data_IF_046547082725
#
_entry.id   IF_046547082725
#
_cell.length_a   1.000
_cell.length_b   1.000
_cell.length_c   1.000
_cell.angle_alpha   90.00
_cell.angle_beta   90.00
_cell.angle_gamma   90.00
#
_symmetry.space_group_name_H-M   'P 1'
#
loop_
_entity.id
_entity.type
_entity.pdbx_description
1 polymer ?
#
# COMPACT_ATOMS: atom_id res chain seq x y z
N UNK A 1 -24.48 9.25 -1.75
CA UNK A 1 -23.15 9.87 -2.07
C UNK A 1 -22.47 8.64 -2.76
N UNK A 2 -22.12 8.58 -3.51
CA UNK A 2 -21.51 7.62 -4.66
C UNK A 2 -20.32 7.47 -3.98
N UNK A 3 -19.41 6.14 -4.57
CA UNK A 3 -17.90 6.48 -4.47
C UNK A 3 -17.20 7.73 -5.28
N UNK A 4 -16.63 8.48 -4.74
CA UNK A 4 -15.58 9.84 -5.52
C UNK A 4 -14.15 9.68 -5.90
N UNK A 5 -13.58 8.94 -5.44
CA UNK A 5 -12.43 8.65 -5.80
C UNK A 5 -12.03 7.18 -6.11
N UNK A 6 -11.51 6.87 -7.56
CA UNK A 6 -10.69 5.69 -8.11
C UNK A 6 -10.19 5.15 -7.10
N UNK A 7 -8.96 6.02 -6.82
CA UNK A 7 -7.76 5.37 -5.71
C UNK A 7 -7.32 6.16 -4.73
N UNK A 8 -6.79 5.58 -3.70
CA UNK A 8 -6.20 6.76 -2.64
C UNK A 8 -4.94 5.85 -2.08
N UNK A 9 -4.20 6.59 -1.35
CA UNK A 9 -3.18 6.11 -0.84
C UNK A 9 -2.99 6.24 0.51
N UNK A 10 -2.80 5.89 1.83
CA UNK A 10 -2.91 6.23 2.92
C UNK A 10 -1.25 5.78 3.76
N UNK A 11 -0.74 6.95 3.77
CA UNK A 11 0.51 6.36 4.91
C UNK A 11 0.18 6.56 6.00
N UNK A 12 -0.02 5.57 6.80
CA UNK A 12 -0.12 5.38 8.38
C UNK A 12 1.23 5.55 9.13
N UNK A 13 2.44 5.90 8.81
CA UNK A 13 3.28 6.27 9.53
C UNK A 13 4.35 4.98 9.69
N UNK A 14 5.71 5.22 11.12
CA UNK A 14 6.42 4.79 11.22
C UNK A 14 6.35 4.29 12.74
N UNK A 15 5.80 3.06 12.75
CA UNK A 15 5.25 2.37 14.34
C UNK A 15 7.06 1.40 14.37
N UNK A 16 7.35 1.92 16.09
CA UNK A 16 8.24 0.92 16.66
C UNK A 16 7.96 0.30 17.75
N UNK A 17 7.76 -1.10 17.75
CA UNK A 17 7.59 -2.06 18.67
C UNK A 17 8.88 -2.16 19.56
N UNK A 18 8.80 -1.47 20.56
CA UNK A 18 10.05 -1.77 21.49
C UNK A 18 10.18 -3.22 22.39
N UNK A 19 8.94 -4.11 21.99
CA UNK A 19 9.37 -5.51 22.74
C UNK A 19 10.39 -6.23 22.87
N UNK A 20 11.27 -5.87 23.87
CA UNK A 20 12.28 -7.19 24.50
C UNK A 20 12.18 -8.12 24.20
N UNK A 21 12.10 -8.95 23.36
CA UNK A 21 12.07 -10.40 23.13
C UNK A 21 12.38 -10.74 21.58
N UNK A 22 13.23 -11.62 21.28
CA UNK A 22 13.36 -12.13 20.10
C UNK A 22 12.51 -13.28 19.43
N UNK A 23 11.46 -13.12 20.82
CA UNK A 23 10.43 -14.57 20.20
C UNK A 23 9.26 -14.50 19.50
N UNK A 24 9.08 -13.00 19.88
CA UNK A 24 7.58 -12.48 18.69
C UNK A 24 8.59 -11.35 17.48
N UNK A 25 8.23 -12.52 16.21
CA UNK A 25 8.48 -11.41 14.96
C UNK A 25 6.92 -11.24 14.14
N UNK A 26 6.56 -10.23 13.86
CA UNK A 26 5.41 -9.42 12.99
C UNK A 26 5.77 -9.75 11.41
N UNK A 27 5.42 -10.93 10.96
CA UNK A 27 5.40 -11.77 9.62
C UNK A 27 4.65 -10.94 8.44
N UNK A 28 3.63 -10.04 8.78
CA UNK A 28 2.26 -9.59 8.32
C UNK A 28 1.56 -8.83 8.83
N UNK A 29 1.28 -7.32 8.57
CA UNK A 29 0.45 -6.59 9.16
C UNK A 29 -0.85 -6.09 8.09
N UNK A 30 -1.84 -6.48 8.15
CA UNK A 30 -2.76 -6.14 7.61
C UNK A 30 -3.79 -5.04 8.35
N UNK A 31 -4.17 -4.15 7.43
CA UNK A 31 -5.10 -2.96 7.86
C UNK A 31 -6.54 -3.69 7.07
N UNK A 32 -7.38 -3.51 8.08
CA UNK A 32 -8.82 -3.65 7.25
C UNK A 32 -9.94 -2.84 7.26
N UNK A 33 -9.55 -2.17 6.43
CA UNK A 33 -10.45 -0.79 5.95
C UNK A 33 -12.09 -1.62 5.04
N UNK A 34 -13.11 -0.99 6.18
CA UNK A 34 -14.41 -0.88 5.40
C UNK A 34 -14.58 -0.14 4.32
N UNK A 35 -14.14 -0.50 2.96
CA UNK A 35 -14.47 -0.07 1.64
C UNK A 35 -16.10 -0.48 1.63
N UNK A 36 -16.96 0.52 2.25
CA UNK A 36 -18.90 0.70 1.80
C UNK A 36 -19.27 1.54 0.81
N UNK A 37 -20.59 1.23 0.68
CA UNK A 37 -20.88 2.29 -0.46
C UNK A 37 -20.48 3.74 -0.51
N UNK A 38 -19.89 4.29 0.02
CA UNK A 38 -19.09 5.48 0.22
C UNK A 38 -17.70 5.05 0.48
N UNK A 39 -16.64 5.36 -0.31
CA UNK A 39 -15.04 5.56 -0.23
C UNK A 39 -14.70 5.31 -1.75
N UNK A 40 -13.19 4.73 -1.51
CA UNK A 40 -12.29 4.51 -2.99
C UNK A 40 -12.49 3.32 -3.40
N UNK A 41 -12.49 2.84 -4.45
CA UNK A 41 -12.62 1.82 -5.66
C UNK A 41 -11.26 0.89 -5.07
N UNK A 42 -9.98 1.47 -4.86
CA UNK A 42 -8.60 0.80 -4.68
C UNK A 42 -8.32 1.90 -4.11
N UNK A 43 -7.56 0.95 -2.33
CA UNK A 43 -6.70 1.91 -1.44
C UNK A 43 -5.09 0.97 -1.43
N UNK A 44 -4.60 1.85 -1.33
CA UNK A 44 -3.06 1.54 -1.06
C UNK A 44 -2.48 1.88 0.62
N UNK A 45 -2.54 1.16 1.56
CA UNK A 45 -2.38 1.66 2.72
C UNK A 45 -0.80 1.10 3.14
N UNK A 46 0.21 2.22 3.67
CA UNK A 46 1.39 1.92 3.41
C UNK A 46 2.10 1.83 5.12
N UNK A 47 2.47 0.81 5.78
CA UNK A 47 2.73 1.35 6.72
C UNK A 47 4.40 0.88 7.66
N UNK A 48 5.62 1.82 7.76
CA UNK A 48 6.81 1.23 8.60
C UNK A 48 6.75 0.54 10.04
N UNK A 49 7.37 -0.34 9.95
CA UNK A 49 6.99 -1.29 11.39
C UNK A 49 8.54 -2.15 11.34
N UNK A 50 8.87 -1.03 12.53
CA UNK A 50 10.45 -1.90 12.64
C UNK A 50 11.43 -2.15 11.70
N UNK A 51 11.50 -1.16 11.12
CA UNK A 51 12.67 -1.19 9.65
C UNK A 51 12.08 -1.62 8.11
N UNK A 52 10.87 -2.76 8.59
CA UNK A 52 9.86 -3.16 7.36
C UNK A 52 8.76 -2.41 7.00
N UNK A 53 8.66 -2.08 5.39
CA UNK A 53 7.28 -1.68 5.09
C UNK A 53 6.51 -2.66 4.35
N UNK A 54 5.27 -2.31 5.00
CA UNK A 54 4.28 -3.31 4.99
C UNK A 54 3.03 -2.67 4.09
N UNK A 55 2.51 -2.72 2.72
CA UNK A 55 1.93 -2.38 1.96
C UNK A 55 0.37 -3.32 1.95
N UNK A 56 -0.83 -2.78 1.96
CA UNK A 56 -2.20 -3.14 2.10
C UNK A 56 -2.59 -2.33 0.54
N UNK A 57 -2.97 -3.62 0.14
CA UNK A 57 -3.87 -3.30 -1.28
C UNK A 57 -5.28 -3.99 -1.19
N UNK A 58 -6.46 -3.09 -0.80
CA UNK A 58 -7.66 -2.97 -0.49
C UNK A 58 -8.12 -2.98 -1.82
N UNK A 59 -9.19 -3.42 -2.12
CA UNK A 59 -10.18 -2.81 -3.72
C UNK A 59 -11.23 -3.96 -3.52
N UNK A 60 -12.51 -3.40 -3.90
CA UNK A 60 -13.95 -3.49 -4.03
C UNK A 60 -14.66 -4.16 -5.65
N UNK A 61 -14.78 -5.45 -4.94
CA UNK A 61 -15.68 -6.11 -5.82
C UNK A 61 -17.01 -6.07 -6.49
N UNK A 62 -17.91 -5.68 -7.36
CA UNK A 62 -17.37 -5.94 -8.66
C UNK A 62 -16.40 -4.72 -9.34
N UNK A 63 -16.85 -3.54 -8.70
CA UNK A 63 -15.96 -2.36 -9.35
C UNK A 63 -14.77 -2.51 -9.66
N UNK A 64 -13.45 -3.28 -9.43
CA UNK A 64 -12.34 -4.15 -9.89
C UNK A 64 -12.55 -5.01 -9.95
N UNK A 65 -11.84 -6.24 -11.02
CA UNK A 65 -11.44 -7.04 -10.68
C UNK A 65 -10.46 -7.80 -10.34
N UNK A 66 -10.36 -9.11 -9.41
CA UNK A 66 -8.75 -9.59 -9.03
C UNK A 66 -7.49 -9.42 -9.61
N UNK A 67 -8.00 -9.95 -10.84
CA UNK A 67 -7.30 -9.24 -12.34
C UNK A 67 -6.02 -8.10 -12.34
N UNK A 68 -7.27 -6.62 -12.49
CA UNK A 68 -6.95 -5.38 -12.07
C UNK A 68 -5.93 -5.16 -11.39
N UNK A 69 -6.78 -5.21 -9.75
CA UNK A 69 -5.68 -5.16 -8.99
C UNK A 69 -4.73 -6.03 -8.42
N UNK A 70 -4.44 -6.77 -8.55
CA UNK A 70 -3.00 -7.55 -8.76
C UNK A 70 -2.31 -6.92 -9.87
N UNK A 71 -2.57 -6.79 -11.17
CA UNK A 71 -1.90 -5.93 -11.99
C UNK A 71 -1.04 -4.12 -10.86
N UNK A 72 -2.36 -3.65 -10.23
CA UNK A 72 -1.93 -2.61 -9.50
C UNK A 72 -0.68 -2.97 -8.46
N UNK A 73 -1.33 -3.93 -7.66
CA UNK A 73 0.06 -4.07 -6.64
C UNK A 73 1.15 -4.20 -7.55
N UNK A 74 1.43 -5.09 -8.52
CA UNK A 74 2.45 -5.69 -8.97
C UNK A 74 3.34 -4.68 -9.72
N UNK A 75 2.39 -3.29 -10.10
CA UNK A 75 3.46 -2.43 -11.11
C UNK A 75 3.84 -1.30 -9.34
N UNK A 76 3.14 -1.33 -8.12
CA UNK A 76 3.56 -0.70 -7.63
C UNK A 76 4.91 -1.28 -6.35
N UNK A 77 5.10 -2.59 -6.13
CA UNK A 77 6.23 -3.16 -6.06
C UNK A 77 7.14 -2.94 -6.65
N UNK A 78 6.84 -3.10 -8.20
CA UNK A 78 8.15 -2.98 -9.18
C UNK A 78 8.65 -1.74 -9.06
N UNK A 79 7.63 -0.69 -9.06
CA UNK A 79 7.89 0.68 -9.27
C UNK A 79 9.10 1.16 -7.79
N UNK A 80 8.26 0.42 -6.41
CA UNK A 80 9.11 0.55 -5.35
C UNK A 80 10.37 0.29 -5.27
N UNK A 81 10.82 -1.04 -5.65
CA UNK A 81 12.09 -1.92 -5.97
C UNK A 81 13.45 -1.00 -6.90
N UNK A 82 12.49 -0.64 -7.74
CA UNK A 82 13.25 0.39 -9.01
C UNK A 82 13.89 1.87 -8.11
N UNK A 83 12.91 2.23 -7.45
CA UNK A 83 13.32 3.40 -6.59
C UNK A 83 14.58 3.45 -5.72
N UNK A 84 14.21 2.10 -4.77
CA UNK A 84 14.90 1.89 -3.65
C UNK A 84 16.39 1.55 -3.98
N UNK A 85 16.38 0.78 -5.23
CA UNK A 85 17.76 0.20 -5.88
C UNK A 85 18.41 1.13 -6.66
N UNK A 86 18.03 2.16 -6.62
CA UNK A 86 18.68 3.78 -6.97
C UNK A 86 18.74 4.33 -6.21
N UNK A 87 20.07 5.01 -5.72
CA UNK A 87 20.17 6.21 -4.85
C UNK A 87 19.98 7.54 -5.24
N UNK A 88 20.17 7.54 -6.35
CA UNK A 88 20.30 9.16 -7.13
C UNK A 88 18.77 9.63 -7.63
N UNK A 89 17.60 8.80 -7.62
CA UNK A 89 16.70 8.85 -8.37
C UNK A 89 15.79 10.32 -7.57
N UNK A 90 16.13 11.55 -8.52
CA UNK A 90 15.14 12.75 -8.30
C UNK A 90 14.51 12.23 -9.35
N UNK A 91 12.85 12.28 -8.39
CA UNK A 91 11.37 11.96 -9.34
C UNK A 91 11.60 13.24 -9.93
N UNK A 92 11.79 13.39 -11.41
CA UNK A 92 10.67 13.83 -11.93
C UNK A 92 9.57 13.24 -13.16
N UNK A 93 8.88 13.54 -12.39
CA UNK A 93 7.57 12.59 -13.09
C UNK A 93 6.87 13.91 -13.99
N UNK A 94 6.33 14.22 -15.26
CA UNK A 94 6.01 13.34 -16.32
C UNK A 94 6.14 14.34 -17.62
N UNK A 95 6.54 13.29 -18.64
CA UNK A 95 5.82 13.23 -20.37
C UNK A 95 5.57 12.17 -21.22
N UNK A 96 4.18 12.63 -21.38
CA UNK A 96 2.79 12.24 -22.52
C UNK A 96 2.89 10.88 -22.22
#
# INVERSE_FOLDING_TARGET
MARNNIFSISNRGKFRFSYYSDQLKIKELYFAIGQHISGDCFWLGVVTLNEKLFCNFIYVEPLITKKTAQLLADNVIMFLEKVCINENLTLAMLSD
#
